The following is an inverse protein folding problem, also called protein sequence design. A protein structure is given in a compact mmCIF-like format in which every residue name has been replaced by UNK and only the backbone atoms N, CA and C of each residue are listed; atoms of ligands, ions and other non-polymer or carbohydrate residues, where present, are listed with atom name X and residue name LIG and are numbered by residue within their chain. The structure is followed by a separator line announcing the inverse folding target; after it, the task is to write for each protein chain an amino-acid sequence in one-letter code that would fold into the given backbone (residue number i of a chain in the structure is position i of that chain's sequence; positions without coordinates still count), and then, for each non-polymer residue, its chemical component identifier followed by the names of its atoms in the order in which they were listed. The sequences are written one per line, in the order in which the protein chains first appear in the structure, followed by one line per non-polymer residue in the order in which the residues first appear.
data_IF_521157741113
#
_entry.id   IF_521157741113
#
_cell.length_a   1.000
_cell.length_b   1.000
_cell.length_c   1.000
_cell.angle_alpha   90.00
_cell.angle_beta   90.00
_cell.angle_gamma   90.00
#
_symmetry.space_group_name_H-M   'P 1'
#
loop_
_entity.id
_entity.type
_entity.pdbx_description
1 polymer ?
#
# COMPACT_ATOMS: atom_id res chain seq x y z
N UNK A 1 33.61 -5.55 -16.57
CA UNK A 1 32.45 -5.99 -16.34
C UNK A 1 31.16 -5.40 -15.46
N UNK A 2 31.92 -4.52 -14.66
CA UNK A 2 31.46 -4.15 -13.21
C UNK A 2 30.09 -2.96 -13.30
N UNK A 3 31.00 -2.81 -14.77
CA UNK A 3 30.04 -0.51 -14.84
C UNK A 3 28.21 -1.37 -15.11
N UNK A 4 28.28 -2.49 -15.99
CA UNK A 4 26.71 -2.54 -16.83
C UNK A 4 25.79 -3.04 -14.94
N UNK A 5 26.12 -3.58 -14.04
CA UNK A 5 25.42 -4.23 -13.17
C UNK A 5 25.77 -2.75 -12.45
N UNK A 6 26.63 -2.27 -11.73
CA UNK A 6 26.04 -0.55 -11.56
C UNK A 6 25.42 0.14 -12.03
N UNK A 7 25.33 0.25 -13.34
CA UNK A 7 24.34 0.97 -14.68
C UNK A 7 22.69 0.46 -14.30
N UNK A 8 22.66 -0.92 -14.35
CA UNK A 8 21.51 -1.95 -13.98
C UNK A 8 21.08 -1.11 -12.83
N UNK A 9 21.63 -1.44 -11.61
CA UNK A 9 20.88 -1.24 -10.33
C UNK A 9 20.66 0.28 -10.02
N UNK A 10 21.32 1.30 -10.58
CA UNK A 10 21.03 2.90 -10.83
C UNK A 10 19.56 2.70 -11.38
N UNK A 11 19.34 2.27 -12.47
CA UNK A 11 18.26 2.80 -13.20
C UNK A 11 17.17 2.02 -12.61
N UNK A 12 17.53 0.73 -11.91
CA UNK A 12 16.39 -0.01 -10.97
C UNK A 12 15.71 1.03 -9.96
N UNK A 13 16.90 1.80 -9.57
CA UNK A 13 16.63 2.41 -7.83
C UNK A 13 16.26 3.78 -8.76
N UNK A 14 15.80 4.56 -10.35
CA UNK A 14 15.50 5.63 -11.04
C UNK A 14 16.42 6.54 -10.19
N UNK A 15 17.72 6.38 -9.95
CA UNK A 15 18.46 7.44 -9.73
C UNK A 15 18.84 8.49 -10.95
N UNK A 16 19.28 8.15 -11.66
CA UNK A 16 19.90 9.00 -13.03
C UNK A 16 18.56 9.97 -13.64
N UNK A 17 19.30 10.95 -14.20
CA UNK A 17 18.20 11.97 -14.52
C UNK A 17 17.77 11.89 -15.94
N UNK A 18 17.02 12.28 -16.48
CA UNK A 18 16.51 11.73 -18.40
C UNK A 18 17.46 12.06 -18.92
N UNK A 19 18.29 13.25 -18.21
CA UNK A 19 19.68 14.12 -19.45
C UNK A 19 20.48 13.37 -19.26
N UNK A 20 21.65 12.34 -18.39
CA UNK A 20 22.42 12.11 -18.22
C UNK A 20 22.73 11.19 -19.46
N UNK A 21 24.16 11.85 -20.18
CA UNK A 21 24.37 11.52 -21.45
C UNK A 21 24.96 9.76 -21.27
N UNK A 22 25.46 9.47 -19.95
CA UNK A 22 26.17 7.95 -19.71
C UNK A 22 24.28 6.99 -20.09
N UNK A 23 22.97 7.38 -19.80
CA UNK A 23 22.17 6.12 -19.50
C UNK A 23 21.41 6.95 -20.44
N UNK A 24 20.96 7.95 -21.36
CA UNK A 24 20.08 8.26 -22.45
C UNK A 24 20.22 7.05 -23.59
N UNK A 25 20.97 6.12 -23.70
CA UNK A 25 20.84 5.04 -24.58
C UNK A 25 19.29 4.06 -24.06
N UNK A 26 19.70 3.84 -22.34
CA UNK A 26 18.91 3.05 -21.94
C UNK A 26 16.94 4.11 -21.58
N UNK A 27 17.34 4.91 -20.98
CA UNK A 27 16.17 5.38 -21.06
C UNK A 27 15.47 6.44 -21.70
N UNK A 28 16.34 5.90 -23.49
CA UNK A 28 15.29 6.73 -24.62
C UNK A 28 14.76 5.32 -25.10
N UNK A 29 14.62 3.70 -24.31
CA UNK A 29 13.75 2.98 -24.47
C UNK A 29 12.73 2.80 -23.54
N UNK A 30 12.81 3.90 -22.50
CA UNK A 30 11.90 3.39 -20.97
C UNK A 30 10.78 4.75 -21.71
N UNK A 31 9.38 4.34 -22.19
CA UNK A 31 8.87 5.24 -22.37
C UNK A 31 8.06 5.81 -21.05
N UNK A 32 7.89 5.60 -19.92
CA UNK A 32 7.23 5.63 -18.35
C UNK A 32 8.29 5.91 -17.49
N UNK A 33 9.78 6.45 -17.95
CA UNK A 33 10.89 6.91 -17.26
C UNK A 33 10.20 8.44 -16.36
N UNK A 34 9.68 9.44 -16.82
CA UNK A 34 9.18 10.08 -16.18
C UNK A 34 7.53 10.28 -15.60
N UNK A 35 7.31 9.13 -15.57
CA UNK A 35 6.22 8.44 -14.27
C UNK A 35 6.24 7.65 -13.42
N UNK A 36 6.83 8.31 -11.89
CA UNK A 36 7.55 7.63 -10.73
C UNK A 36 6.43 5.94 -10.73
N UNK A 37 4.98 7.12 -10.81
CA UNK A 37 4.37 5.31 -10.45
C UNK A 37 4.39 4.65 -11.38
N UNK A 38 4.16 4.59 -12.48
CA UNK A 38 4.89 3.35 -13.64
C UNK A 38 6.37 3.32 -13.69
N UNK A 39 7.00 3.87 -13.68
CA UNK A 39 8.61 3.13 -13.51
C UNK A 39 8.70 2.41 -11.81
N UNK A 40 7.91 3.12 -10.96
CA UNK A 40 7.89 1.93 -9.85
C UNK A 40 7.64 0.11 -9.84
N UNK A 41 6.72 0.87 -10.82
CA UNK A 41 6.51 -0.89 -11.44
C UNK A 41 7.24 -1.32 -12.28
N UNK A 42 7.53 -0.63 -13.30
CA UNK A 42 8.55 -1.17 -13.99
C UNK A 42 10.15 -1.69 -13.27
N UNK A 43 10.28 -1.30 -12.20
CA UNK A 43 11.59 -1.73 -11.11
C UNK A 43 11.74 -2.42 -11.01
N UNK A 44 10.10 -2.90 -10.31
CA UNK A 44 9.44 -4.03 -9.35
C UNK A 44 9.81 -5.30 -10.61
N UNK A 45 9.13 -5.17 -11.48
CA UNK A 45 8.95 -5.79 -12.81
C UNK A 45 10.91 -6.08 -13.18
N UNK A 46 11.56 -5.27 -13.11
CA UNK A 46 13.00 -5.86 -13.85
C UNK A 46 13.45 -6.81 -12.72
N UNK A 47 13.29 -6.13 -11.30
CA UNK A 47 14.00 -6.91 -10.17
C UNK A 47 13.03 -8.41 -10.35
N UNK A 48 12.08 -8.76 -10.13
CA UNK A 48 11.49 -9.74 -10.58
C UNK A 48 11.97 -10.97 -11.64
N UNK A 49 11.97 -10.03 -12.70
CA UNK A 49 12.27 -10.91 -14.09
C UNK A 49 13.72 -11.71 -14.42
N UNK A 50 14.74 -11.20 -13.32
CA UNK A 50 15.90 -11.34 -13.03
C UNK A 50 15.75 -13.48 -12.69
N UNK A 51 15.02 -13.38 -11.89
CA UNK A 51 14.91 -14.63 -11.63
C UNK A 51 13.67 -15.54 -12.40
N UNK A 52 12.24 -14.76 -13.36
CA UNK A 52 11.96 -15.29 -14.78
C UNK A 52 12.96 -15.87 -15.65
N UNK A 53 14.13 -15.03 -15.99
CA UNK A 53 14.50 -15.19 -17.12
C UNK A 53 13.98 -14.44 -18.45
N UNK A 54 13.60 -13.36 -17.67
CA UNK A 54 12.70 -12.33 -18.44
C UNK A 54 11.71 -12.44 -19.16
N UNK A 55 10.57 -14.09 -18.64
CA UNK A 55 9.56 -14.22 -18.80
C UNK A 55 8.16 -13.46 -18.14
N UNK A 56 7.42 -13.24 -19.26
CA UNK A 56 5.96 -12.53 -18.29
C UNK A 56 5.48 -13.70 -17.96
N UNK A 57 4.81 -14.48 -17.92
CA UNK A 57 3.82 -15.59 -17.31
C UNK A 57 4.43 -15.87 -15.94
N UNK A 58 5.58 -16.25 -15.54
CA UNK A 58 6.46 -16.71 -14.03
C UNK A 58 6.51 -15.36 -13.32
N UNK A 59 6.68 -14.22 -14.40
CA UNK A 59 6.70 -12.85 -13.61
C UNK A 59 5.49 -12.51 -12.41
N UNK A 60 4.31 -12.82 -13.79
CA UNK A 60 3.14 -12.43 -13.30
C UNK A 60 2.56 -13.28 -12.23
N UNK A 61 2.84 -14.27 -12.58
CA UNK A 61 2.36 -15.42 -11.23
C UNK A 61 3.68 -14.66 -9.58
N UNK A 62 4.64 -14.45 -9.90
CA UNK A 62 5.20 -13.75 -8.45
C UNK A 62 4.55 -12.92 -7.76
N UNK A 63 3.91 -11.73 -9.69
CA UNK A 63 3.12 -10.72 -8.42
C UNK A 63 2.18 -10.50 -7.97
N UNK A 64 1.16 -12.13 -8.57
CA UNK A 64 0.23 -12.72 -8.00
C UNK A 64 0.65 -12.93 -6.42
N UNK A 65 1.42 -14.01 -6.44
CA UNK A 65 1.64 -13.83 -4.98
C UNK A 65 2.28 -13.22 -4.11
N UNK A 66 3.41 -12.03 -4.64
CA UNK A 66 2.74 -10.67 -3.96
C UNK A 66 1.78 -10.12 -3.08
N UNK A 67 0.86 -9.82 -4.13
CA UNK A 67 -0.27 -9.45 -3.92
C UNK A 67 -1.11 -10.17 -2.91
N UNK A 68 -1.19 -11.50 -3.23
CA UNK A 68 -2.45 -12.43 -2.21
C UNK A 68 -1.24 -12.21 -0.68
N UNK A 69 0.18 -11.97 -0.74
CA UNK A 69 0.30 -11.96 0.35
C UNK A 69 -0.31 -10.48 1.57
N UNK A 70 -0.47 -9.84 0.73
CA UNK A 70 -1.36 -8.31 1.65
C UNK A 70 -2.69 -8.76 1.45
N UNK A 71 -2.86 -9.88 0.78
CA UNK A 71 -4.60 -10.10 1.18
C UNK A 71 -4.60 -10.91 2.13
N UNK A 72 -3.63 -11.92 1.92
CA UNK A 72 -3.92 -12.66 3.50
C UNK A 72 -3.08 -11.72 4.74
N UNK A 73 -2.79 -10.97 4.54
CA UNK A 73 -2.32 -9.90 5.70
C UNK A 73 -3.74 -9.31 6.08
N UNK A 74 -4.42 -8.83 5.04
CA UNK A 74 -5.83 -8.13 5.34
C UNK A 74 -6.45 -8.91 6.34
N UNK A 75 -6.63 -10.68 5.52
CA UNK A 75 -7.71 -11.41 6.25
C UNK A 75 -7.19 -11.83 7.94
N UNK A 76 -5.88 -11.87 7.70
CA UNK A 76 -5.58 -11.98 9.40
C UNK A 76 -5.75 -11.03 10.40
N UNK A 77 -5.75 -9.97 9.86
CA UNK A 77 -6.21 -8.68 10.74
C UNK A 77 -7.72 -8.50 11.20
N UNK A 78 -8.70 -9.33 10.00
CA UNK A 78 -10.11 -9.34 10.53
C UNK A 78 -10.53 -10.56 11.39
N UNK A 79 -9.69 -11.59 11.13
CA UNK A 79 -9.61 -12.86 11.61
C UNK A 79 -9.63 -12.54 12.86
N UNK A 80 -8.63 -12.25 13.31
CA UNK A 80 -8.28 -11.34 15.20
C UNK A 80 -9.30 -10.84 15.54
N UNK A 81 -10.05 -10.10 15.34
CA UNK A 81 -11.10 -8.91 15.37
C UNK A 81 -12.12 -9.42 15.68
N UNK A 82 -12.67 -10.68 14.80
CA UNK A 82 -13.61 -11.11 14.80
C UNK A 82 -14.27 -12.57 14.43
N UNK A 83 -13.30 -13.70 15.37
CA UNK A 83 -13.24 -15.13 15.45
C UNK A 83 -14.27 -15.98 15.09
N UNK A 84 -15.40 -15.36 15.70
CA UNK A 84 -16.82 -15.68 15.37
C UNK A 84 -17.36 -15.88 13.61
N UNK A 85 -16.73 -15.32 12.96
CA UNK A 85 -16.76 -14.65 11.45
C UNK A 85 -15.95 -14.96 10.37
N UNK A 86 -15.03 -15.94 10.72
CA UNK A 86 -13.88 -16.21 9.88
C UNK A 86 -14.55 -16.59 8.59
N UNK A 87 -15.76 -17.38 8.22
CA UNK A 87 -16.16 -17.80 7.30
C UNK A 87 -16.21 -16.98 6.01
N UNK A 88 -17.06 -15.60 6.87
CA UNK A 88 -17.77 -14.45 5.98
C UNK A 88 -16.06 -13.59 5.89
N UNK A 89 -15.82 -13.08 6.40
CA UNK A 89 -14.45 -12.32 6.25
C UNK A 89 -13.16 -13.40 5.69
N UNK A 90 -13.32 -14.39 5.17
CA UNK A 90 -12.48 -15.24 3.75
C UNK A 90 -13.23 -14.86 2.53
N UNK A 91 -14.65 -14.81 2.56
CA UNK A 91 -15.17 -14.48 1.57
C UNK A 91 -15.04 -13.28 0.97
N UNK A 92 -15.58 -12.06 1.69
CA UNK A 92 -15.70 -11.00 1.78
C UNK A 92 -13.79 -10.84 1.49
N UNK A 93 -12.50 -10.90 1.82
CA UNK A 93 -11.46 -10.93 1.57
C UNK A 93 -10.66 -11.63 0.69
N UNK A 94 -10.51 -12.64 0.42
CA UNK A 94 -10.25 -13.66 -0.31
C UNK A 94 -10.21 -14.34 -1.56
N UNK A 95 -12.17 -14.33 -1.80
CA UNK A 95 -12.56 -14.78 -2.74
C UNK A 95 -13.85 -13.83 -3.79
N UNK A 96 -13.40 -12.72 -3.19
CA UNK A 96 -13.91 -11.51 -4.29
C UNK A 96 -13.17 -11.88 -5.35
N UNK A 97 -13.99 -11.77 -6.14
CA UNK A 97 -13.35 -11.76 -7.95
C UNK A 97 -12.28 -10.81 -8.98
N UNK A 98 -12.91 -9.92 -8.28
CA UNK A 98 -12.03 -8.35 -8.18
C UNK A 98 -10.87 -8.73 -8.04
N UNK A 99 -10.58 -9.26 -6.82
CA UNK A 99 -9.12 -9.19 -6.27
C UNK A 99 -8.07 -10.03 -7.07
N UNK A 100 -8.59 -11.16 -7.74
CA UNK A 100 -7.97 -11.78 -8.58
C UNK A 100 -7.52 -11.20 -9.92
N UNK A 101 -8.63 -10.71 -10.17
CA UNK A 101 -8.11 -9.47 -11.82
C UNK A 101 -6.96 -8.24 -11.13
N UNK A 102 -7.33 -7.72 -10.23
CA UNK A 102 -6.66 -6.63 -10.00
C UNK A 102 -5.63 -7.34 -9.63
N UNK A 103 -5.01 -8.13 -8.94
CA UNK A 103 -4.03 -8.82 -7.98
C UNK A 103 -3.10 -9.30 -8.87
N UNK A 104 -3.62 -10.10 -9.77
CA UNK A 104 -2.52 -11.78 -10.80
C UNK A 104 -2.08 -11.00 -11.94
N UNK A 105 -2.14 -9.74 -12.29
CA UNK A 105 -1.29 -8.92 -13.63
C UNK A 105 0.12 -8.08 -12.66
N UNK A 106 0.83 -7.91 -14.07
CA UNK A 106 1.77 -6.58 -13.42
C UNK A 106 1.20 -5.15 -13.89
N UNK A 107 0.66 -4.72 -12.40
CA UNK A 107 -0.04 -3.15 -12.17
C UNK A 107 0.00 -2.90 -11.40
N UNK A 108 0.26 -1.24 -11.75
CA UNK A 108 0.04 -0.71 -10.21
C UNK A 108 -0.71 -0.68 -9.24
N UNK A 109 -1.62 -1.39 -9.16
CA UNK A 109 -2.98 -1.81 -8.47
C UNK A 109 -2.50 -3.45 -7.42
N UNK A 110 -1.76 -4.33 -8.21
CA UNK A 110 -1.06 -5.49 -7.75
C UNK A 110 -0.15 -4.66 -6.69
N UNK A 111 0.33 -3.52 -6.81
CA UNK A 111 1.43 -2.88 -6.04
C UNK A 111 0.45 -2.89 -4.18
N UNK A 112 -0.48 -2.08 -4.82
CA UNK A 112 -1.39 -1.24 -4.18
C UNK A 112 -2.26 -1.99 -3.35
N UNK A 113 -2.31 -3.42 -3.52
CA UNK A 113 -3.12 -4.27 -2.84
C UNK A 113 -2.41 -5.04 -2.09
N UNK A 114 -0.87 -5.21 -2.83
CA UNK A 114 -0.01 -5.87 -1.43
C UNK A 114 0.12 -4.97 -0.30
N UNK A 115 0.84 -3.47 -0.51
CA UNK A 115 1.16 -2.83 0.23
C UNK A 115 -0.32 -2.20 1.29
N UNK A 116 -1.27 -2.01 0.76
CA UNK A 116 -2.63 -1.55 1.57
C UNK A 116 -3.09 -3.02 2.26
N UNK A 117 -2.71 -3.93 2.01
CA UNK A 117 -3.25 -5.16 3.05
C UNK A 117 -2.11 -4.90 4.26
N UNK A 118 -0.37 -5.10 3.81
CA UNK A 118 0.06 -4.98 4.81
C UNK A 118 0.32 -4.05 5.76
N UNK A 119 -0.10 -2.63 5.24
CA UNK A 119 -0.14 -1.30 5.88
C UNK A 119 -1.10 -1.58 6.79
N UNK A 120 -2.67 -2.49 6.30
CA UNK A 120 -3.52 -2.41 7.71
C UNK A 120 -2.98 -3.34 8.43
N UNK A 121 -2.51 -4.55 8.39
CA UNK A 121 -1.71 -5.43 8.97
C UNK A 121 -0.59 -4.88 9.99
N UNK A 122 0.38 -4.19 9.93
CA UNK A 122 1.23 -3.46 10.80
C UNK A 122 0.51 -3.15 11.59
N UNK A 123 -0.20 -1.93 11.13
CA UNK A 123 -1.15 -0.61 11.74
C UNK A 123 -1.39 -0.64 12.63
N UNK A 124 -2.45 -2.54 12.72
CA UNK A 124 -3.23 -2.96 13.67
C UNK A 124 -2.30 -3.67 14.72
N UNK A 125 -0.75 -3.82 14.08
CA UNK A 125 -0.51 -4.97 15.24
C UNK A 125 0.51 -3.67 16.19
N UNK A 126 0.62 -2.65 15.26
CA UNK A 126 1.71 -1.12 15.97
C UNK A 126 0.67 -0.27 17.21
N UNK A 127 -0.46 -0.10 16.52
CA UNK A 127 -1.63 1.10 17.10
C UNK A 127 -2.46 0.01 18.18
N UNK A 128 -3.13 -0.85 17.91
CA UNK A 128 -3.83 -1.63 18.90
C UNK A 128 -3.22 -2.91 19.56
N UNK A 129 -2.66 -3.48 19.42
CA UNK A 129 -1.93 -4.57 19.71
C UNK A 129 -0.25 -4.13 20.79
N UNK A 130 -0.09 -3.41 20.45
CA UNK A 130 1.42 -2.44 20.60
C UNK A 130 2.54 -3.26 20.58
N UNK A 131 2.42 -3.83 19.20
CA UNK A 131 3.41 -4.74 18.95
C UNK A 131 4.46 -3.68 18.28
N UNK A 132 5.72 -3.08 18.49
CA UNK A 132 6.16 -2.32 17.84
C UNK A 132 7.77 -3.63 16.96
N UNK A 133 7.47 -4.46 17.57
CA UNK A 133 8.52 -5.50 16.32
C UNK A 133 9.29 -4.65 15.28
N UNK A 134 10.55 -5.03 14.94
CA UNK A 134 11.09 -4.38 13.64
C UNK A 134 10.54 -4.58 12.17
N UNK A 135 9.71 -5.96 12.47
CA UNK A 135 9.20 -6.68 11.12
C UNK A 135 7.82 -5.33 10.84
N UNK A 136 7.29 -5.15 11.77
CA UNK A 136 5.94 -4.27 11.72
C UNK A 136 5.99 -2.78 11.22
N UNK A 137 7.19 -2.73 11.45
CA UNK A 137 7.87 -1.05 11.33
C UNK A 137 8.12 -0.85 10.26
N UNK A 138 8.97 -1.59 9.14
CA UNK A 138 9.20 -2.66 8.15
C UNK A 138 8.16 -2.04 7.08
N UNK A 139 7.50 -3.38 7.92
CA UNK A 139 6.08 -3.30 6.86
C UNK A 139 5.59 -2.15 6.08
N UNK A 140 4.97 -1.11 7.57
CA UNK A 140 4.63 0.08 8.02
C UNK A 140 5.36 0.86 6.38
N UNK A 141 6.60 1.13 6.79
CA UNK A 141 7.65 2.14 5.87
C UNK A 141 7.34 1.90 4.68
N UNK A 142 7.38 0.32 4.14
CA UNK A 142 7.71 -0.50 2.79
C UNK A 142 6.67 0.16 2.00
N UNK A 143 5.14 -0.19 2.88
CA UNK A 143 3.71 -0.07 2.36
C UNK A 143 3.23 1.23 2.27
N UNK A 144 3.47 2.12 3.26
CA UNK A 144 2.74 3.59 2.86
C UNK A 144 3.98 4.14 1.81
N UNK A 145 5.39 4.01 2.34
CA UNK A 145 6.10 4.09 0.70
C UNK A 145 5.93 4.23 -0.60
N UNK A 146 5.60 2.53 -0.74
CA UNK A 146 5.08 2.21 -2.00
C UNK A 146 3.41 2.76 -2.30
N UNK A 147 2.70 2.70 -1.34
CA UNK A 147 1.32 3.92 -1.72
C UNK A 147 1.45 5.17 -2.23
N UNK A 148 2.37 5.85 -1.77
CA UNK A 148 2.60 6.89 -1.87
C UNK A 148 3.09 7.01 -3.61
N UNK A 149 4.11 6.80 -3.60
CA UNK A 149 4.90 6.62 -4.84
C UNK A 149 3.86 6.30 -6.24
N UNK A 150 2.57 5.31 -5.88
CA UNK A 150 2.51 4.55 -6.85
C UNK A 150 0.94 5.58 -6.58
N UNK A 151 0.44 6.04 -6.04
CA UNK A 151 -1.21 5.85 -5.44
C UNK A 151 -1.53 7.02 -4.43
N UNK A 152 -0.78 7.95 -4.29
CA UNK A 152 -1.09 8.59 -3.11
C UNK A 152 -2.52 8.94 -2.40
N UNK A 153 -3.40 9.55 -3.29
CA UNK A 153 -4.73 9.31 -3.12
C UNK A 153 -5.23 7.75 -2.40
N UNK A 154 -5.09 6.70 -2.09
CA UNK A 154 -5.33 5.75 -1.50
C UNK A 154 -4.64 6.07 -0.19
N UNK A 155 -3.18 6.79 0.27
CA UNK A 155 -3.15 6.67 1.80
C UNK A 155 -4.22 8.09 2.15
N UNK A 156 -4.49 8.90 1.11
CA UNK A 156 -5.09 10.19 1.57
C UNK A 156 -6.76 9.31 2.39
N UNK A 157 -7.17 8.19 1.49
CA UNK A 157 -8.61 7.74 1.76
C UNK A 157 -8.24 6.73 3.33
N UNK A 158 -7.12 5.99 3.31
CA UNK A 158 -6.78 5.43 4.22
C UNK A 158 -6.83 5.88 5.71
N UNK A 159 -5.78 6.91 5.86
CA UNK A 159 -5.69 7.86 7.15
C UNK A 159 -6.88 7.92 7.55
N UNK A 160 -8.37 8.64 7.40
CA UNK A 160 -9.11 9.31 7.96
C UNK A 160 -9.42 7.42 8.65
N UNK A 161 -9.70 6.30 7.89
CA UNK A 161 -10.61 5.48 8.70
C UNK A 161 -10.04 4.92 9.60
N UNK A 162 -8.05 4.79 10.04
CA UNK A 162 -7.25 4.42 10.32
C UNK A 162 -7.54 5.11 11.54
N UNK A 163 -7.62 6.53 11.38
CA UNK A 163 -7.50 7.13 12.51
C UNK A 163 -9.22 6.85 13.29
N UNK A 164 -10.28 6.87 12.70
CA UNK A 164 -11.45 6.64 12.85
C UNK A 164 -11.78 5.25 13.70
N UNK A 165 -10.46 3.83 13.06
CA UNK A 165 -10.68 3.02 13.92
C UNK A 165 -9.57 3.06 15.00
N UNK A 166 -8.81 3.52 15.50
CA UNK A 166 -8.29 3.85 16.61
C UNK A 166 -8.88 4.60 17.62
N UNK A 167 -9.47 5.43 17.34
CA UNK A 167 -10.39 5.93 18.54
C UNK A 167 -11.59 5.81 18.60
N UNK A 168 -12.44 5.01 17.65
CA UNK A 168 -13.23 3.66 18.14
C UNK A 168 -12.34 2.74 19.73
N UNK A 169 -11.37 1.84 19.21
CA UNK A 169 -10.26 1.07 19.97
C UNK A 169 -10.23 1.75 21.36
N UNK A 170 -9.36 2.86 21.41
CA UNK A 170 -9.34 3.65 22.67
C UNK A 170 -10.48 4.41 23.70
N UNK A 171 -11.38 4.70 22.19
CA UNK A 171 -12.57 5.18 22.97
C UNK A 171 -13.51 4.03 23.99
N UNK A 172 -13.39 2.94 23.63
CA UNK A 172 -14.12 1.82 24.39
C UNK A 172 -13.56 1.58 25.53
N UNK A 173 -12.40 2.19 25.90
CA UNK A 173 -11.28 1.85 27.41
C UNK A 173 -11.72 3.03 28.50
N UNK A 174 -12.84 4.29 27.84
CA UNK A 174 -13.15 5.13 28.56
C UNK A 174 -14.46 5.11 29.33
N UNK A 175 -14.44 4.81 30.46
CA UNK A 175 -15.50 4.54 31.35
C UNK A 175 -16.88 5.47 31.54
N UNK A 176 -16.85 6.95 31.02
CA UNK A 176 -17.63 7.63 31.04
C UNK A 176 -18.21 8.18 29.82
N UNK A 177 -19.54 8.26 29.60
CA UNK A 177 -20.19 7.81 28.24
C UNK A 177 -20.66 9.21 27.79
N UNK A 178 -20.43 10.20 28.26
CA UNK A 178 -20.50 11.66 27.69
C UNK A 178 -18.77 12.24 27.44
N UNK A 179 -17.60 11.93 27.90
CA UNK A 179 -16.59 12.24 27.55
C UNK A 179 -16.60 11.40 26.29
N UNK A 180 -17.28 9.84 25.95
CA UNK A 180 -16.78 8.96 25.32
C UNK A 180 -17.56 9.44 23.91
N UNK A 181 -19.07 10.08 23.95
CA UNK A 181 -19.67 10.81 22.98
C UNK A 181 -19.03 12.09 22.60
N UNK A 182 -18.20 13.14 23.54
CA UNK A 182 -18.18 14.37 23.03
C UNK A 182 -16.62 14.32 22.55
N UNK A 183 -15.75 13.23 22.67
CA UNK A 183 -14.66 13.37 21.57
C UNK A 183 -14.92 12.29 20.24
N UNK A 184 -16.03 11.03 20.47
CA UNK A 184 -16.65 11.12 18.63
C UNK A 184 -17.07 12.05 18.33
N UNK A 185 -17.77 13.23 18.54
CA UNK A 185 -18.41 14.37 17.95
C UNK A 185 -17.90 15.53 17.77
N UNK A 186 -16.14 15.84 18.30
CA UNK A 186 -15.63 16.34 17.96
C UNK A 186 -14.94 15.57 16.81
N UNK A 187 -14.19 14.26 16.61
CA UNK A 187 -13.55 13.46 15.78
C UNK A 187 -14.88 14.05 14.25
N UNK A 188 -15.76 13.46 14.64
CA UNK A 188 -16.31 13.58 13.72
C UNK A 188 -16.70 14.56 12.31
N UNK A 189 -17.42 15.71 13.65
CA UNK A 189 -17.66 17.51 13.38
C UNK A 189 -16.10 17.74 12.70
N UNK A 190 -14.40 17.72 13.18
CA UNK A 190 -13.55 17.97 12.33
C UNK A 190 -13.02 17.23 11.11
N UNK A 191 -13.68 15.92 10.75
CA UNK A 191 -13.61 15.23 9.36
C UNK A 191 -14.59 15.94 8.62
N UNK A 192 -15.54 16.40 8.78
CA UNK A 192 -16.76 17.18 8.37
C UNK A 192 -16.55 18.52 7.74
N UNK A 193 -15.45 18.90 8.88
CA UNK A 193 -14.87 20.25 8.57
C UNK A 193 -13.94 20.52 7.76
N UNK A 194 -12.96 19.50 7.30
CA UNK A 194 -11.93 19.42 6.95
C UNK A 194 -11.85 19.04 5.54
N UNK A 195 -13.57 17.98 5.21
CA UNK A 195 -13.73 18.19 3.89
C UNK A 195 -14.74 19.24 3.12
N UNK A 196 -15.08 19.79 4.12
CA UNK A 196 -15.66 21.02 3.74
C UNK A 196 -14.91 22.57 3.25
N UNK A 197 -14.32 22.03 4.05
CA UNK A 197 -12.18 23.41 3.88
C UNK A 197 -12.21 22.68 2.32
N UNK A 198 -11.75 21.24 2.41
CA UNK A 198 -11.13 20.34 0.71
C UNK A 198 -12.39 21.12 -0.26
N UNK A 199 -13.66 20.84 0.02
CA UNK A 199 -14.12 21.29 -1.53
C UNK A 199 -14.29 22.93 -1.55
N UNK A 200 -14.13 23.75 -0.53
CA UNK A 200 -14.13 25.45 -1.05
C UNK A 200 -12.56 25.73 -1.50
N UNK A 201 -11.58 24.86 -1.46
CA UNK A 201 -10.28 25.00 -1.90
C UNK A 201 -10.17 24.67 -3.22
N UNK A 202 -10.73 23.10 -3.85
CA UNK A 202 -10.88 23.11 -5.66
C UNK A 202 -11.95 23.38 -5.76
N UNK A 203 -12.96 23.92 -4.99
CA UNK A 203 -13.96 24.45 -5.76
C UNK A 203 -14.02 25.99 -6.71
N UNK A 204 -12.94 26.50 -6.31
CA UNK A 204 -12.33 27.90 -7.44
C UNK A 204 -11.09 27.40 -8.28
#
# INVERSE_FOLDING_TARGET
MDESFFKWLKLLLHIPSANDGNYQQYISHMIWYGDNASYTVASVTAFLTTFTLNTYLPTAVLFAVISFTGIWALFRTFAHLYPNHLRSIAIAVLFIPSMAVWGSGVFKDTICIFALGWLTYSSFRILVQKDFSLKNIFYTILSFSLIVTVKIYIIMAFAPALMMWILFNYSQRIKNSTTKFLIKLIFIGGIFGASLFFMQVYSK
#
